data_IF_211654899038
#
_entry.id   IF_211654899038
#
_cell.length_a   1.000
_cell.length_b   1.000
_cell.length_c   1.000
_cell.angle_alpha   90.00
_cell.angle_beta   90.00
_cell.angle_gamma   90.00
#
_symmetry.space_group_name_H-M   'P 1'
#
loop_
_entity.id
_entity.type
_entity.pdbx_description
1 polymer ?
#
# COMPACT_ATOMS: atom_id res chain seq x y z
N UNK A 1 -2.65 1.56 -25.54
CA UNK A 1 -1.67 1.78 -24.27
C UNK A 1 -1.71 0.41 -23.44
N UNK A 2 -0.71 -0.05 -23.33
CA UNK A 2 -0.27 -1.15 -22.25
C UNK A 2 -1.11 -1.01 -20.57
N UNK A 3 -1.38 -1.68 -20.36
CA UNK A 3 -2.19 -1.48 -19.01
C UNK A 3 -0.83 -2.45 -17.88
N UNK A 4 -0.62 -2.12 -16.99
CA UNK A 4 0.20 -2.27 -15.87
C UNK A 4 -0.53 -2.63 -14.33
N UNK A 5 -0.13 -3.82 -14.00
CA UNK A 5 -0.88 -4.68 -13.41
C UNK A 5 0.09 -4.29 -12.09
N UNK A 6 -0.38 -3.70 -10.72
CA UNK A 6 0.01 -3.48 -9.39
C UNK A 6 -0.91 -3.55 -8.20
N UNK A 7 0.33 -4.54 -7.78
CA UNK A 7 -0.33 -4.35 -5.70
C UNK A 7 0.45 -3.59 -5.38
N UNK A 8 -0.60 -3.28 -4.54
CA UNK A 8 -0.57 -2.15 -3.37
C UNK A 8 -1.05 -2.74 -2.02
N UNK A 9 -0.03 -2.43 -1.10
CA UNK A 9 -0.58 -2.94 0.39
C UNK A 9 -0.75 -1.14 1.02
N UNK A 10 -1.62 -0.94 1.77
CA UNK A 10 -2.53 0.31 2.83
C UNK A 10 -1.95 -0.25 4.35
N UNK A 11 -1.72 0.68 4.78
CA UNK A 11 -1.79 0.60 5.87
C UNK A 11 -2.18 2.11 6.78
N UNK A 12 -3.53 2.29 8.26
CA UNK A 12 -3.44 3.33 8.64
C UNK A 12 -3.58 2.65 9.99
N UNK A 13 -3.00 4.01 10.93
CA UNK A 13 -3.79 3.63 12.84
C UNK A 13 -4.07 4.76 13.44
N UNK A 14 -3.69 5.96 12.76
CA UNK A 14 -4.13 6.78 13.38
C UNK A 14 -5.90 7.74 13.07
N UNK A 15 -6.35 7.98 14.12
CA UNK A 15 -7.68 8.73 13.84
C UNK A 15 -8.96 7.63 13.15
N UNK A 16 -9.03 7.52 12.60
CA UNK A 16 -10.15 6.64 12.08
C UNK A 16 -9.31 5.72 10.77
N UNK A 17 -8.78 4.51 10.92
CA UNK A 17 -8.25 3.68 10.41
C UNK A 17 -8.91 3.29 9.16
N UNK A 18 -10.03 2.64 9.11
CA UNK A 18 -10.95 2.49 8.43
C UNK A 18 -11.26 3.39 7.02
N UNK A 19 -11.68 4.76 7.96
CA UNK A 19 -12.25 5.81 7.07
C UNK A 19 -11.02 6.05 6.22
N UNK A 20 -9.72 6.43 6.62
CA UNK A 20 -8.30 6.64 6.02
C UNK A 20 -8.62 5.67 5.08
N UNK A 21 -8.60 4.09 4.74
CA UNK A 21 -8.27 3.12 3.97
C UNK A 21 -9.68 3.71 3.02
N UNK A 22 -10.74 3.77 3.39
CA UNK A 22 -11.47 4.28 2.39
C UNK A 22 -11.49 5.48 1.53
N UNK A 23 -10.66 6.42 2.04
CA UNK A 23 -10.49 7.73 1.59
C UNK A 23 -9.29 7.12 0.31
N UNK A 24 -8.45 6.50 0.87
CA UNK A 24 -7.02 6.49 -0.12
C UNK A 24 -7.84 5.31 -1.20
N UNK A 25 -8.60 4.32 -0.93
CA UNK A 25 -9.20 3.48 -2.01
C UNK A 25 -9.88 4.22 -3.00
N UNK A 26 -10.53 5.78 -2.66
CA UNK A 26 -11.03 6.23 -3.61
C UNK A 26 -10.24 6.78 -3.87
N UNK A 27 -9.71 7.55 -3.66
CA UNK A 27 -7.78 8.53 -4.16
C UNK A 27 -7.31 7.87 -5.45
N UNK A 28 -7.06 6.25 -5.16
CA UNK A 28 -6.42 5.70 -5.94
C UNK A 28 -7.18 5.42 -7.11
N UNK A 29 -8.63 4.63 -6.77
CA UNK A 29 -8.95 4.43 -7.98
C UNK A 29 -9.74 5.96 -8.87
N UNK A 30 -9.40 7.15 -8.35
CA UNK A 30 -9.59 8.81 -9.03
C UNK A 30 -8.39 8.56 -10.33
N UNK A 31 -7.07 8.35 -9.21
CA UNK A 31 -5.90 9.31 -10.05
C UNK A 31 -5.23 8.57 -10.16
N UNK A 32 -5.15 7.14 -10.28
CA UNK A 32 -4.17 5.98 -10.10
C UNK A 32 -4.49 5.42 -10.99
N UNK A 33 -5.79 4.41 -11.18
CA UNK A 33 -5.93 3.30 -12.02
C UNK A 33 -7.30 2.55 -11.50
N UNK A 34 -7.56 1.71 -11.89
CA UNK A 34 -8.56 0.70 -12.25
C UNK A 34 -8.16 -0.33 -11.03
N UNK A 35 -9.30 -0.04 -10.16
CA UNK A 35 -9.03 -1.53 -9.35
C UNK A 35 -9.46 -3.21 -9.77
N UNK A 36 -8.92 -3.90 -9.65
CA UNK A 36 -9.65 -5.11 -10.12
C UNK A 36 -10.06 -6.43 -8.78
N UNK A 37 -8.87 -6.19 -7.41
CA UNK A 37 -9.25 -6.79 -6.60
C UNK A 37 -8.93 -5.89 -5.06
N UNK A 38 -9.34 -6.27 -4.37
CA UNK A 38 -9.23 -5.66 -3.19
C UNK A 38 -9.31 -6.39 -1.81
N UNK A 39 -8.60 -7.04 -0.76
CA UNK A 39 -8.76 -7.74 0.14
C UNK A 39 -10.08 -7.06 0.81
N UNK A 40 -10.18 -7.64 2.16
CA UNK A 40 -11.45 -7.64 3.22
C UNK A 40 -10.28 -6.53 4.21
N UNK A 41 -10.51 -5.61 5.12
CA UNK A 41 -9.75 -4.87 6.31
C UNK A 41 -8.97 -6.13 6.68
N UNK A 42 -8.02 -5.92 7.46
CA UNK A 42 -7.68 -6.79 8.32
C UNK A 42 -6.84 -5.65 9.69
N UNK A 43 -7.40 -5.91 10.78
CA UNK A 43 -7.21 -5.28 12.07
C UNK A 43 -5.82 -5.72 12.45
N UNK A 44 -4.35 -5.06 12.39
CA UNK A 44 -3.35 -5.78 13.35
C UNK A 44 -2.57 -5.03 14.50
N UNK A 45 -2.14 -5.67 15.14
CA UNK A 45 -0.97 -4.88 16.56
C UNK A 45 -0.17 -4.11 15.07
N UNK A 46 0.57 -3.24 15.57
CA UNK A 46 1.80 -2.31 15.16
C UNK A 46 2.75 -3.93 15.51
N UNK A 47 3.49 -3.73 14.61
CA UNK A 47 5.10 -4.90 13.90
C UNK A 47 6.30 -4.77 14.74
N UNK A 48 6.85 -3.26 14.98
CA UNK A 48 8.33 -2.66 15.05
C UNK A 48 7.96 -1.96 16.26
N UNK A 49 6.95 -1.62 16.56
CA UNK A 49 6.81 -0.49 17.84
C UNK A 49 5.66 -0.71 18.75
N UNK A 50 5.40 -0.42 19.79
CA UNK A 50 4.20 -0.22 20.92
C UNK A 50 3.58 0.96 20.61
N UNK A 51 1.98 0.87 20.10
CA UNK A 51 1.28 1.87 19.86
C UNK A 51 0.05 1.19 20.43
N UNK A 52 -0.43 2.20 21.38
CA UNK A 52 -1.96 1.74 21.71
C UNK A 52 -3.22 1.49 20.42
N UNK A 53 -2.48 2.06 19.59
CA UNK A 53 -3.28 2.08 17.51
C UNK A 53 -3.21 1.21 17.30
N UNK A 54 -4.33 0.45 16.47
CA UNK A 54 -4.38 -1.07 15.44
C UNK A 54 -4.47 -0.45 14.67
N UNK A 55 -3.37 -1.15 13.93
CA UNK A 55 -3.65 -1.19 12.10
C UNK A 55 -4.78 -1.70 11.56
N UNK A 56 -5.04 -0.78 10.75
CA UNK A 56 -6.03 -1.47 9.75
C UNK A 56 -5.49 -1.68 8.44
N UNK A 57 -5.20 -2.63 7.89
CA UNK A 57 -4.29 -2.99 6.86
C UNK A 57 -5.30 -3.64 5.69
N UNK A 58 -5.00 -3.07 4.19
CA UNK A 58 -5.51 -4.15 2.92
C UNK A 58 -4.38 -4.23 1.95
N UNK A 59 -4.92 -5.44 1.43
CA UNK A 59 -3.78 -5.10 -0.30
C UNK A 59 -5.08 -5.33 -0.88
N UNK A 60 -4.90 -4.24 -2.51
CA UNK A 60 -5.35 -3.73 -3.59
C UNK A 60 -4.80 -4.72 -4.60
N UNK A 61 -5.22 -4.84 -5.69
CA UNK A 61 -4.81 -5.16 -7.19
C UNK A 61 -5.22 -4.02 -8.24
N UNK A 62 -4.66 -3.37 -9.25
CA UNK A 62 -5.24 -2.41 -9.97
C UNK A 62 -4.81 -2.53 -11.32
N UNK A 63 -4.49 -2.09 -12.03
CA UNK A 63 -4.41 -1.16 -13.76
C UNK A 63 -4.01 -0.25 -13.78
N UNK A 64 -2.89 0.04 -13.97
CA UNK A 64 -2.32 1.66 -14.37
C UNK A 64 -1.56 1.92 -15.63
N UNK A 65 -1.76 3.12 -16.19
CA UNK A 65 -0.83 3.43 -17.31
C UNK A 65 0.37 3.79 -17.18
N UNK A 66 0.67 4.14 -15.72
CA UNK A 66 1.73 4.78 -15.10
C UNK A 66 2.81 4.09 -15.23
N UNK A 67 4.28 4.98 -15.19
CA UNK A 67 5.48 3.81 -14.88
C UNK A 67 5.63 3.66 -13.27
N UNK A 68 6.56 3.01 -12.81
CA UNK A 68 6.93 2.84 -11.31
C UNK A 68 7.17 3.83 -11.03
N UNK A 69 8.03 5.08 -11.35
CA UNK A 69 8.62 6.34 -10.73
C UNK A 69 7.41 7.56 -10.91
N UNK A 70 6.70 7.21 -11.55
CA UNK A 70 5.30 8.01 -11.70
C UNK A 70 4.11 7.27 -10.81
N UNK A 71 3.70 6.13 -10.54
CA UNK A 71 3.03 6.08 -9.98
C UNK A 71 3.56 6.11 -8.42
N UNK A 72 4.73 6.10 -7.52
CA UNK A 72 5.18 6.13 -6.34
C UNK A 72 4.89 7.98 -6.38
N UNK A 73 5.44 8.46 -7.09
CA UNK A 73 5.11 10.00 -7.18
C UNK A 73 3.45 10.40 -6.38
N UNK A 74 2.61 10.09 -7.39
CA UNK A 74 1.23 9.87 -7.13
C UNK A 74 1.10 9.26 -5.74
N UNK A 75 1.00 7.97 -5.46
CA UNK A 75 1.16 7.62 -4.04
C UNK A 75 1.25 8.71 -3.44
N UNK A 76 2.91 8.88 -2.96
CA UNK A 76 3.29 10.55 -2.39
C UNK A 76 2.44 11.07 -2.06
N UNK A 77 1.59 11.85 -3.37
CA UNK A 77 0.80 13.05 -3.15
C UNK A 77 -0.49 12.70 -2.79
N UNK A 78 -1.13 11.67 -2.89
CA UNK A 78 -1.98 11.28 -1.83
C UNK A 78 -1.95 10.85 -0.05
N UNK A 79 -0.82 10.33 -0.14
CA UNK A 79 -0.16 10.63 1.34
C UNK A 79 -0.11 11.68 2.01
N UNK A 80 0.61 12.66 1.40
CA UNK A 80 0.45 13.97 1.85
C UNK A 80 -0.62 14.99 1.85
N UNK A 81 -1.79 14.48 0.87
CA UNK A 81 -2.94 14.86 0.93
C UNK A 81 -3.69 14.89 1.90
N UNK A 82 -3.77 13.49 2.21
CA UNK A 82 -4.42 12.86 3.27
C UNK A 82 -4.21 13.20 4.88
N UNK A 83 -2.48 14.10 4.78
CA UNK A 83 -2.08 14.83 6.38
C UNK A 83 -1.08 13.64 6.54
N UNK A 84 -0.40 13.22 5.40
CA UNK A 84 1.01 12.49 5.85
C UNK A 84 2.25 13.93 5.25
N UNK A 85 2.67 14.35 6.31
CA UNK A 85 3.69 15.38 6.56
C UNK A 85 4.83 14.96 5.79
N UNK A 86 5.31 13.98 6.79
CA UNK A 86 6.85 13.69 6.56
C UNK A 86 6.65 11.98 6.86
N UNK A 87 8.05 11.32 6.15
CA UNK A 87 8.14 10.00 5.86
C UNK A 87 8.61 9.71 7.33
N UNK A 88 8.23 8.72 7.63
CA UNK A 88 9.20 7.69 8.96
C UNK A 88 10.51 7.85 8.74
N UNK A 89 11.08 7.75 7.38
CA UNK A 89 12.38 7.14 6.79
C UNK A 89 13.09 8.90 7.78
N UNK A 90 12.39 9.98 6.97
CA UNK A 90 13.05 10.85 7.36
C UNK A 90 13.16 11.33 9.23
N UNK A 91 12.15 10.88 9.70
CA UNK A 91 12.50 11.06 11.14
C UNK A 91 12.92 10.11 12.32
N UNK A 92 13.48 8.64 11.36
CA UNK A 92 14.19 7.90 12.19
C UNK A 92 13.65 7.08 13.21
N UNK A 93 12.75 6.92 12.68
CA UNK A 93 11.60 6.27 13.34
C UNK A 93 10.19 5.88 13.10
N UNK A 94 9.62 4.67 13.64
CA UNK A 94 8.59 4.40 12.88
C UNK A 94 7.40 4.98 14.17
N UNK A 95 6.59 5.87 13.40
CA UNK A 95 5.45 6.17 14.18
C UNK A 95 3.54 6.48 13.74
N UNK A 96 2.78 6.74 14.20
CA UNK A 96 1.59 6.36 13.69
C UNK A 96 1.44 7.12 12.51
N UNK A 97 0.54 6.72 11.84
CA UNK A 97 0.41 7.70 10.26
C UNK A 97 -1.16 7.48 10.08
N UNK A 98 -1.68 8.42 9.33
CA UNK A 98 -3.18 8.55 8.77
C UNK A 98 -2.94 7.86 7.78
N UNK A 99 -1.98 7.12 6.58
CA UNK A 99 -1.90 6.47 6.07
C UNK A 99 -0.62 6.14 5.19
N UNK A 100 -0.42 4.66 5.14
CA UNK A 100 1.00 4.04 4.37
C UNK A 100 0.53 3.66 3.01
N UNK A 101 1.20 3.77 1.58
CA UNK A 101 0.67 2.86 0.82
C UNK A 101 1.94 2.66 -0.02
N UNK A 102 2.25 1.04 0.06
CA UNK A 102 3.43 0.86 -0.68
C UNK A 102 3.28 0.05 -1.79
N UNK A 103 4.09 0.31 -2.73
CA UNK A 103 4.16 -0.72 -3.88
C UNK A 103 4.68 -1.58 -3.77
N UNK A 104 4.04 -2.84 -3.69
CA UNK A 104 4.06 -4.38 -3.77
C UNK A 104 5.31 -5.23 -4.49
N UNK A 105 4.64 -5.24 -5.55
CA UNK A 105 4.76 -5.73 -7.07
C UNK A 105 4.23 -4.30 -8.12
N UNK A 106 4.81 -4.56 -9.27
CA UNK A 106 4.74 -4.08 -10.48
C UNK A 106 4.89 -4.79 -11.76
N UNK A 107 3.60 -5.53 -12.36
CA UNK A 107 3.55 -6.88 -13.20
C UNK A 107 4.71 -7.34 -12.56
N UNK A 108 5.67 -8.44 -13.03
CA UNK A 108 6.43 -9.06 -13.01
C UNK A 108 7.59 -8.27 -12.79
N UNK A 109 8.14 -6.94 -13.42
CA UNK A 109 9.21 -6.62 -12.86
C UNK A 109 9.93 -6.38 -12.22
N UNK A 110 11.28 -6.83 -11.70
CA UNK A 110 12.40 -6.17 -11.41
C UNK A 110 13.00 -4.76 -11.18
N UNK A 111 12.48 -3.70 -11.01
CA UNK A 111 13.42 -2.26 -10.86
C UNK A 111 13.99 -2.04 -9.66
N UNK A 112 15.18 -1.67 -9.88
CA UNK A 112 16.47 -1.08 -8.88
C UNK A 112 16.53 0.63 -9.27
N UNK A 113 16.13 1.13 -8.11
CA UNK A 113 16.23 2.59 -8.54
C UNK A 113 17.02 2.99 -6.96
N UNK A 114 17.42 4.46 -6.98
CA UNK A 114 17.76 5.18 -5.54
C UNK A 114 16.91 5.60 -4.65
N UNK A 115 15.08 5.60 -5.63
CA UNK A 115 13.77 5.74 -4.70
C UNK A 115 12.69 4.63 -4.84
N UNK A 116 12.72 3.47 -5.54
CA UNK A 116 12.41 1.99 -5.59
C UNK A 116 13.08 1.20 -6.08
N UNK A 117 12.49 0.24 -5.39
CA UNK A 117 12.93 -1.35 -5.31
C UNK A 117 11.81 -2.09 -5.56
N UNK A 118 11.51 -2.45 -6.10
CA UNK A 118 10.78 -3.52 -6.88
C UNK A 118 11.04 -5.03 -7.11
N UNK A 119 10.62 -6.34 -6.51
CA UNK A 119 9.11 -6.16 -5.49
C UNK A 119 9.52 -5.80 -4.48
N UNK A 120 9.06 -4.87 -3.51
CA UNK A 120 9.07 -4.81 -2.47
C UNK A 120 9.54 -6.23 -0.80
N UNK A 121 10.47 -6.53 -1.48
CA UNK A 121 10.86 -7.90 -0.81
C UNK A 121 10.63 -7.70 0.83
N UNK A 122 10.74 -6.76 1.52
CA UNK A 122 10.33 -6.87 3.07
C UNK A 122 8.77 -7.24 2.99
N UNK A 123 7.81 -7.01 2.64
CA UNK A 123 6.55 -7.21 2.48
C UNK A 123 6.18 -8.80 2.10
N UNK A 124 7.10 -9.19 1.50
CA UNK A 124 7.07 -10.71 1.07
C UNK A 124 7.76 -11.73 1.66
N UNK A 125 8.61 -11.28 2.82
CA UNK A 125 9.43 -12.14 3.43
C UNK A 125 9.42 -12.44 4.73
N UNK A 126 9.23 -10.46 5.38
CA UNK A 126 9.50 -10.38 6.74
C UNK A 126 8.39 -9.70 7.37
N UNK A 127 7.46 -9.82 6.68
CA UNK A 127 5.82 -9.06 7.34
C UNK A 127 4.63 -9.85 7.09
N UNK A 128 4.38 -10.47 8.74
CA UNK A 128 3.72 -12.17 8.96
C UNK A 128 1.75 -11.20 8.05
N UNK A 129 1.58 -10.20 8.28
CA UNK A 129 0.16 -9.13 7.90
C UNK A 129 0.20 -8.85 6.47
N UNK A 130 1.64 -8.90 6.26
CA UNK A 130 1.81 -8.55 4.28
C UNK A 130 1.63 -9.82 4.02
N UNK A 131 2.02 -10.98 3.91
CA UNK A 131 1.57 -12.14 3.61
C UNK A 131 0.14 -12.57 3.55
N UNK A 132 -0.49 -12.54 4.80
CA UNK A 132 -1.64 -12.78 4.99
C UNK A 132 -2.51 -11.99 3.95
N UNK A 133 -2.46 -11.02 3.82
CA UNK A 133 -3.16 -9.90 2.88
C UNK A 133 -2.77 -10.35 1.46
N UNK A 134 -1.52 -10.79 0.97
CA UNK A 134 -1.08 -11.08 -0.53
C UNK A 134 -1.88 -12.52 -0.79
N UNK A 135 -1.65 -13.73 0.45
CA UNK A 135 -2.11 -14.55 0.22
C UNK A 135 -4.03 -14.72 -0.07
N UNK A 136 -4.57 -14.18 0.40
CA UNK A 136 -5.85 -13.21 0.59
C UNK A 136 -6.23 -12.78 -1.17
N UNK A 137 -5.46 -12.29 -1.48
CA UNK A 137 -5.71 -11.26 -2.53
C UNK A 137 -5.26 -12.40 -3.95
N UNK A 138 -4.22 -12.99 -3.66
CA UNK A 138 -4.17 -14.09 -4.70
C UNK A 138 -5.14 -15.34 -4.62
N UNK A 139 -5.88 -15.66 -3.65
CA UNK A 139 -6.89 -16.61 -3.53
C UNK A 139 -8.23 -15.79 -4.14
N UNK A 140 -8.87 -14.63 -4.05
CA UNK A 140 -9.99 -13.85 -4.72
C UNK A 140 -9.44 -14.02 -6.08
N UNK A 141 -8.33 -13.88 -6.46
CA UNK A 141 -8.20 -13.32 -8.16
C UNK A 141 -8.05 -15.37 -8.67
N UNK A 142 -8.30 -16.04 -8.00
CA UNK A 142 -8.29 -17.40 -8.63
C UNK A 142 -9.70 -18.34 -9.06
N UNK A 143 -11.24 -17.31 -8.16
CA UNK A 143 -12.07 -17.59 -8.07
C UNK A 143 -12.81 -16.92 -9.17
N UNK A 144 -12.36 -16.02 -10.02
CA UNK A 144 -13.24 -15.60 -11.10
C UNK A 144 -12.66 -16.01 -12.37
#
# INVERSE_FOLDING_TARGET
MSQNKVVLLLGSNLGNPEANIDEAVFKIKSDIGRLTLITKKLRTKPVEYESNNNFCNIALELTTIFSPIELLKRIKLIECEMGRVCDSAMLGRYEDRFIDIDIVSFNNIVFVSKRLILPHKKHLHEREFSRELLNILNSEGRNG
#
